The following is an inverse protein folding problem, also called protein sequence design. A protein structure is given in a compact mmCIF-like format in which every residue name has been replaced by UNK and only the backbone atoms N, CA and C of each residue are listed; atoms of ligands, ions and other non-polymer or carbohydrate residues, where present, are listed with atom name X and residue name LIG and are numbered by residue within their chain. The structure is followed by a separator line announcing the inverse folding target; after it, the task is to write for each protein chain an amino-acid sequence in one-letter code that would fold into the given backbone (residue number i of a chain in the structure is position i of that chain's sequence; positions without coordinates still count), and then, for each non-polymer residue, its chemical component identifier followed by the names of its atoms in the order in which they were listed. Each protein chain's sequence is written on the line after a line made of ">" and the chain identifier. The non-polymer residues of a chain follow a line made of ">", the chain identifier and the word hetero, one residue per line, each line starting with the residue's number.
data_IF_643441514540
#
_entry.id   IF_643441514540
#
_cell.length_a   1.000
_cell.length_b   1.000
_cell.length_c   1.000
_cell.angle_alpha   90.00
_cell.angle_beta   90.00
_cell.angle_gamma   90.00
#
_symmetry.space_group_name_H-M   'P 1'
#
loop_
_entity.id
_entity.type
_entity.pdbx_description
1 polymer ?
#
# COMPACT_ATOMS: atom_id res chain seq x y z
N UNK A 1 11.08 16.79 -3.76
CA UNK A 1 10.11 16.02 -4.29
C UNK A 1 10.43 14.77 -3.60
N UNK A 2 9.47 14.00 -3.01
CA UNK A 2 9.91 13.06 -2.18
C UNK A 2 8.81 12.33 -2.97
N UNK A 3 9.37 11.09 -4.53
CA UNK A 3 8.10 10.71 -5.59
C UNK A 3 8.25 9.26 -4.49
N UNK A 4 6.67 9.55 -4.00
CA UNK A 4 6.08 8.04 -4.02
C UNK A 4 5.26 7.19 -4.79
N UNK A 5 4.93 5.79 -5.05
CA UNK A 5 3.84 5.37 -6.08
C UNK A 5 2.57 5.79 -5.22
N UNK A 6 1.68 5.60 -6.59
CA UNK A 6 0.19 6.08 -5.95
C UNK A 6 -0.43 4.61 -6.58
N UNK A 7 -1.67 3.91 -5.63
CA UNK A 7 -2.23 3.19 -6.61
C UNK A 7 -3.72 4.12 -6.67
N UNK A 8 -4.61 4.03 -7.97
CA UNK A 8 -6.09 4.43 -7.88
C UNK A 8 -6.90 3.29 -7.27
N UNK A 9 -7.69 3.12 -6.96
CA UNK A 9 -8.59 2.09 -7.09
C UNK A 9 -10.39 2.88 -6.70
N UNK A 10 -11.02 1.90 -7.13
CA UNK A 10 -12.53 2.12 -7.35
C UNK A 10 -13.17 1.00 -6.77
N UNK A 11 -14.39 1.81 -5.75
CA UNK A 11 -14.62 0.99 -4.81
C UNK A 11 -16.17 1.06 -5.33
N UNK A 12 -16.93 -0.19 -5.31
CA UNK A 12 -18.49 0.01 -5.58
C UNK A 12 -18.86 0.38 -4.63
N UNK A 13 -19.80 1.56 -5.08
CA UNK A 13 -21.08 1.91 -4.15
C UNK A 13 -22.38 1.64 -4.60
N UNK A 14 -22.62 0.20 -3.56
CA UNK A 14 -23.94 -0.63 -3.61
C UNK A 14 -23.43 -2.02 -3.79
N UNK A 15 -24.22 -3.11 -3.64
CA UNK A 15 -24.61 -4.43 -4.27
C UNK A 15 -24.33 -4.33 -5.76
N UNK A 16 -24.29 -3.70 -6.65
CA UNK A 16 -25.31 -4.20 -8.10
C UNK A 16 -23.66 -4.00 -8.85
N UNK A 17 -23.34 -5.37 -9.34
CA UNK A 17 -22.60 -5.94 -9.68
C UNK A 17 -21.93 -5.25 -11.44
N UNK A 18 -21.67 -3.99 -11.19
CA UNK A 18 -21.19 -3.43 -12.38
C UNK A 18 -19.59 -2.92 -11.78
N UNK A 19 -18.62 -3.61 -13.00
CA UNK A 19 -17.05 -3.14 -12.64
C UNK A 19 -16.95 -1.71 -13.08
N UNK A 20 -16.16 -1.20 -12.08
CA UNK A 20 -15.69 0.42 -12.03
C UNK A 20 -14.20 0.15 -13.47
N UNK A 21 -14.20 1.64 -14.01
CA UNK A 21 -13.23 1.54 -15.33
C UNK A 21 -12.85 2.32 -14.94
N UNK A 22 -12.46 3.30 -14.44
CA UNK A 22 -11.99 4.79 -13.95
C UNK A 22 -13.31 6.01 -14.43
N UNK A 23 -14.18 5.58 -13.59
CA UNK A 23 -15.06 6.55 -13.08
C UNK A 23 -15.28 7.87 -14.03
N UNK A 24 -16.39 7.65 -15.13
CA UNK A 24 -17.45 8.81 -15.42
C UNK A 24 -18.33 9.29 -15.04
N UNK A 25 -19.54 8.39 -13.88
CA UNK A 25 -20.50 9.17 -13.44
C UNK A 25 -20.82 8.82 -12.03
N UNK A 26 -20.09 8.59 -11.14
CA UNK A 26 -20.67 8.29 -9.84
C UNK A 26 -20.79 6.71 -9.20
N UNK A 27 -20.76 6.10 -10.16
CA UNK A 27 -20.95 4.80 -9.77
C UNK A 27 -19.73 3.93 -8.62
N UNK A 28 -18.81 4.56 -8.64
CA UNK A 28 -17.78 4.25 -7.63
C UNK A 28 -17.20 5.16 -6.81
N UNK A 29 -16.87 4.73 -5.79
CA UNK A 29 -15.32 5.97 -4.91
C UNK A 29 -14.23 5.71 -5.55
N UNK A 30 -13.28 6.66 -5.94
CA UNK A 30 -11.78 6.76 -6.21
C UNK A 30 -11.19 7.13 -5.26
N UNK A 31 -10.23 5.90 -4.86
CA UNK A 31 -9.49 6.21 -3.77
C UNK A 31 -7.98 6.21 -4.27
N UNK A 32 -7.10 6.69 -3.39
CA UNK A 32 -5.69 7.16 -3.41
C UNK A 32 -4.92 6.69 -2.61
N UNK A 33 -4.44 5.30 -2.96
CA UNK A 33 -3.32 4.96 -1.77
C UNK A 33 -1.76 5.17 -2.32
N UNK A 34 -1.37 5.59 -1.10
CA UNK A 34 0.09 6.01 -1.80
C UNK A 34 1.00 4.93 -1.13
N UNK A 35 2.30 4.38 -1.56
CA UNK A 35 2.91 3.24 -1.19
C UNK A 35 4.63 3.99 -1.36
N UNK A 36 5.35 3.08 -0.97
CA UNK A 36 6.70 3.47 -0.58
C UNK A 36 6.89 3.89 -1.84
N UNK A 37 8.61 5.22 -1.74
CA UNK A 37 9.38 5.24 -2.99
C UNK A 37 9.12 3.91 -4.11
N UNK A 38 9.38 4.72 -5.51
CA UNK A 38 9.94 3.62 -6.44
C UNK A 38 10.75 2.91 -6.09
N UNK A 39 12.20 3.38 -5.69
CA UNK A 39 13.42 2.78 -5.75
C UNK A 39 13.41 1.46 -4.61
N UNK A 40 12.43 1.82 -3.40
CA UNK A 40 12.23 0.96 -2.30
C UNK A 40 11.29 -0.29 -2.65
N UNK A 41 10.63 -0.19 -3.68
CA UNK A 41 9.04 -0.95 -4.11
C UNK A 41 10.32 -1.89 -5.21
N UNK A 42 11.36 -1.10 -6.03
CA UNK A 42 11.83 -2.06 -6.87
C UNK A 42 12.75 -2.77 -6.17
N UNK A 43 13.41 -2.74 -4.96
CA UNK A 43 14.16 -3.49 -4.88
C UNK A 43 14.02 -4.64 -3.58
N UNK A 44 12.21 -4.62 -3.63
CA UNK A 44 11.67 -5.65 -3.03
C UNK A 44 11.03 -5.95 -4.20
N UNK A 45 11.13 -6.13 -5.33
CA UNK A 45 10.76 -6.71 -7.08
C UNK A 45 8.90 -6.32 -7.13
N UNK A 46 8.64 -5.16 -6.41
CA UNK A 46 7.05 -4.81 -7.22
C UNK A 46 8.03 -4.09 -7.89
N UNK A 47 7.47 -3.98 -9.30
CA UNK A 47 7.38 -3.38 -10.23
C UNK A 47 6.04 -3.26 -11.14
N UNK A 48 6.11 -1.90 -12.00
CA UNK A 48 5.32 -1.52 -12.74
C UNK A 48 4.11 -3.01 -13.48
N UNK A 49 4.46 -4.10 -13.56
CA UNK A 49 3.68 -5.18 -13.69
C UNK A 49 3.55 -6.10 -13.23
N UNK A 50 4.02 -6.15 -11.56
CA UNK A 50 3.41 -6.46 -10.60
C UNK A 50 1.93 -6.46 -10.05
N UNK A 51 1.53 -5.36 -10.26
CA UNK A 51 0.39 -4.60 -9.82
C UNK A 51 -0.22 -3.87 -11.33
N UNK A 52 -1.04 -4.69 -12.21
CA UNK A 52 -1.69 -4.34 -13.37
C UNK A 52 -2.99 -3.59 -12.88
N UNK A 53 -3.33 -2.94 -14.15
CA UNK A 53 -5.07 -2.11 -14.32
C UNK A 53 -6.03 -3.43 -14.51
N UNK A 54 -7.11 -3.26 -13.59
CA UNK A 54 -8.44 -3.97 -13.56
C UNK A 54 -8.13 -5.17 -12.39
N UNK A 55 -6.14 -5.10 -11.72
CA UNK A 55 -6.65 -6.41 -10.56
C UNK A 55 -7.67 -6.00 -9.55
N UNK A 56 -8.65 -6.88 -9.33
CA UNK A 56 -9.08 -7.28 -7.93
C UNK A 56 -7.84 -7.22 -7.19
N UNK A 57 -7.78 -6.38 -5.57
CA UNK A 57 -7.12 -6.08 -4.89
C UNK A 57 -7.68 -5.83 -3.33
N UNK A 58 -6.89 -6.25 -2.37
CA UNK A 58 -7.69 -5.63 -1.00
C UNK A 58 -5.81 -5.02 -0.28
N UNK A 59 -6.74 -3.70 0.08
CA UNK A 59 -5.41 -2.74 0.26
C UNK A 59 -5.65 -2.65 1.98
N UNK A 60 -5.02 -3.20 2.99
CA UNK A 60 -4.87 -2.94 4.45
C UNK A 60 -3.94 -1.30 4.21
N UNK A 61 -3.81 -0.52 4.63
CA UNK A 61 -3.55 1.01 5.03
C UNK A 61 -4.16 1.55 5.79
N UNK A 62 -3.96 2.96 6.04
CA UNK A 62 -4.35 4.21 7.11
C UNK A 62 -5.06 5.26 6.26
N UNK A 63 -6.27 5.66 6.37
CA UNK A 63 -6.73 6.79 5.40
C UNK A 63 -6.21 7.99 6.45
N UNK A 64 -6.50 9.31 5.54
CA UNK A 64 -5.93 10.45 5.81
C UNK A 64 -7.17 10.82 7.19
N UNK A 65 -6.51 11.54 8.28
CA UNK A 65 -6.90 11.82 9.31
C UNK A 65 -8.19 12.66 9.47
N UNK A 66 -8.39 13.04 8.35
CA UNK A 66 -9.40 14.54 8.14
C UNK A 66 -10.59 13.97 7.40
N UNK A 67 -10.37 13.02 6.82
CA UNK A 67 -11.22 12.00 6.32
C UNK A 67 -11.64 12.85 4.93
N UNK A 68 -11.11 13.65 4.90
CA UNK A 68 -11.58 15.27 3.46
C UNK A 68 -11.37 14.60 2.58
N UNK A 69 -10.58 13.46 1.98
CA UNK A 69 -9.98 12.97 0.52
C UNK A 69 -10.24 11.38 1.13
N UNK A 70 -10.95 10.38 0.24
CA UNK A 70 -10.31 9.21 0.00
C UNK A 70 -9.19 9.05 -0.55
N UNK A 71 -7.94 9.12 0.47
CA UNK A 71 -6.50 8.78 0.53
C UNK A 71 -6.04 8.09 1.91
N UNK A 72 -5.12 7.06 1.89
CA UNK A 72 -4.77 6.25 2.34
C UNK A 72 -3.12 6.18 2.07
N UNK A 73 -2.34 5.79 3.53
CA UNK A 73 -1.34 5.65 3.11
C UNK A 73 -1.26 3.73 2.90
N UNK A 74 -0.91 3.37 2.57
CA UNK A 74 -1.17 1.65 1.76
C UNK A 74 0.10 0.82 2.77
N UNK A 75 -0.18 -0.30 3.33
CA UNK A 75 0.56 -1.10 3.91
C UNK A 75 1.30 -2.17 2.94
N UNK A 76 -0.24 -2.81 3.53
CA UNK A 76 -0.15 -4.29 1.88
C UNK A 76 -1.11 -4.73 0.72
N UNK A 77 -0.93 -4.72 -0.22
CA UNK A 77 -2.00 -5.11 -1.21
C UNK A 77 -2.03 -7.24 -1.44
N UNK A 78 -2.76 -7.44 -0.91
CA UNK A 78 -3.29 -8.46 -1.28
C UNK A 78 -3.87 -9.31 -2.57
N UNK A 79 -3.75 -10.21 -3.08
CA UNK A 79 -4.53 -10.48 -4.20
C UNK A 79 -5.31 -11.64 -4.06
N UNK A 80 -6.40 -12.06 -4.77
CA UNK A 80 -6.98 -12.94 -4.97
C UNK A 80 -6.84 -14.32 -4.43
N UNK A 81 -5.61 -14.62 -5.07
CA UNK A 81 -4.74 -15.70 -4.83
C UNK A 81 -4.19 -15.58 -3.30
N UNK A 82 -4.60 -14.83 -2.86
CA UNK A 82 -3.38 -14.79 -1.33
C UNK A 82 -1.87 -14.29 -1.51
N UNK A 83 -1.74 -13.83 -2.63
CA UNK A 83 -0.34 -13.17 -2.89
C UNK A 83 -0.24 -12.06 -2.09
N UNK A 84 0.99 -11.72 -1.56
CA UNK A 84 0.81 -10.17 -1.09
C UNK A 84 1.80 -9.21 -1.15
N UNK A 85 1.61 -8.12 -1.09
CA UNK A 85 3.08 -7.24 -1.58
C UNK A 85 2.78 -6.15 -0.39
N UNK A 86 4.00 -5.64 0.17
CA UNK A 86 4.59 -4.67 1.12
C UNK A 86 4.24 -3.40 0.47
N UNK A 87 3.63 -2.93 0.48
CA UNK A 87 3.61 -1.26 0.09
C UNK A 87 4.27 -0.20 1.00
N UNK A 88 4.30 -0.44 2.51
CA UNK A 88 4.96 0.43 3.37
C UNK A 88 6.32 0.28 3.60
N UNK A 89 6.68 1.93 3.80
CA UNK A 89 8.02 2.04 3.91
C UNK A 89 8.33 1.90 5.06
N UNK A 90 10.15 1.21 5.16
CA UNK A 90 10.39 0.24 6.67
C UNK A 90 10.56 1.39 7.51
N UNK A 91 10.16 1.12 8.46
CA UNK A 91 10.08 2.05 10.03
C UNK A 91 9.53 3.73 10.40
N UNK A 92 8.49 3.60 9.38
CA UNK A 92 7.57 4.60 9.76
C UNK A 92 6.77 4.48 10.65
N UNK A 93 6.80 2.93 12.01
CA UNK A 93 5.92 3.46 12.65
C UNK A 93 4.63 2.31 12.45
N UNK A 94 4.69 1.22 11.52
CA UNK A 94 3.66 0.39 11.23
C UNK A 94 3.73 -0.39 12.31
N UNK A 95 2.75 -1.38 12.93
CA UNK A 95 2.84 -1.87 13.96
C UNK A 95 3.52 -3.42 13.69
N UNK A 96 4.25 -4.20 14.70
CA UNK A 96 5.09 -5.23 14.28
C UNK A 96 3.86 -6.53 14.00
N UNK A 97 4.40 -7.13 12.89
CA UNK A 97 2.92 -8.14 12.36
C UNK A 97 3.98 -9.28 11.19
N UNK A 98 5.52 -8.86 10.86
CA UNK A 98 6.26 -9.50 9.82
C UNK A 98 5.87 -9.54 8.68
N UNK A 99 5.08 -7.94 8.18
CA UNK A 99 4.61 -8.18 6.77
C UNK A 99 6.14 -7.42 6.33
N UNK A 100 6.74 -6.48 7.05
CA UNK A 100 7.72 -6.30 6.58
C UNK A 100 9.32 -7.19 6.51
N UNK A 101 9.71 -7.48 4.77
CA UNK A 101 10.88 -8.26 5.25
C UNK A 101 11.90 -8.23 5.82
N UNK A 102 12.40 -6.84 6.18
CA UNK A 102 13.51 -6.52 7.03
C UNK A 102 13.31 -6.34 8.61
N UNK A 103 11.71 -6.78 9.24
CA UNK A 103 11.42 -6.24 10.36
C UNK A 103 12.23 -7.28 11.36
N UNK A 104 12.85 -8.76 10.95
CA UNK A 104 13.29 -9.66 11.95
C UNK A 104 14.81 -9.73 11.50
N UNK A 105 15.46 -8.30 10.56
CA UNK A 105 16.43 -8.47 10.46
C UNK A 105 16.94 -7.55 11.42
N UNK A 106 17.48 -8.31 12.82
CA UNK A 106 17.42 -7.16 14.02
C UNK A 106 18.33 -5.50 13.88
N UNK A 107 17.32 -4.87 14.44
CA UNK A 107 18.09 -3.94 14.45
C UNK A 107 19.65 -3.94 15.44
N UNK A 108 20.40 -4.47 16.21
CA UNK A 108 21.38 -4.73 16.32
C UNK A 108 22.39 -3.44 16.14
N UNK A 109 21.86 -2.45 16.82
CA UNK A 109 22.81 -1.74 17.41
C UNK A 109 22.50 -1.09 18.45
N UNK A 110 22.54 -1.84 19.68
CA UNK A 110 22.90 -1.70 20.56
C UNK A 110 24.16 -1.32 20.75
N UNK A 111 24.53 0.11 21.14
CA UNK A 111 25.74 0.42 21.56
C UNK A 111 25.90 0.63 23.12
N UNK A 112 25.89 -0.18 23.85
CA UNK A 112 26.62 -0.48 25.32
C UNK A 112 27.96 -0.14 25.19
N UNK A 113 28.32 0.55 26.01
CA UNK A 113 29.62 0.61 26.84
C UNK A 113 30.73 1.09 26.44
N UNK A 114 31.55 2.19 26.60
CA UNK A 114 33.07 1.95 26.93
C UNK A 114 33.28 2.91 27.99
N UNK A 115 34.07 2.70 28.94
CA UNK A 115 34.67 3.23 30.06
C UNK A 115 34.75 4.98 29.56
#
# INVERSE_FOLDING_TARGET
>A
MNPHAWIHLEIQKTDGAVACEFTPNAKCEEWMVEGGTPNTLLRRGITRDSLTRGTEIVVDGYQTRDHSLARANGRNVTFPDGRKLFLGSSGTGAPVDGADPVEGRGRGRGRGGNN
#
